data_IF_088795124859
#
_entry.id   IF_088795124859
#
_cell.length_a   1.000
_cell.length_b   1.000
_cell.length_c   1.000
_cell.angle_alpha   90.00
_cell.angle_beta   90.00
_cell.angle_gamma   90.00
#
_symmetry.space_group_name_H-M   'P 1'
#
loop_
_entity.id
_entity.type
_entity.pdbx_description
1 polymer ?
#
# COMPACT_ATOMS: atom_id res chain seq x y z
N UNK A 1 -1.82 -18.53 -9.12
CA UNK A 1 -2.02 -17.59 -8.01
C UNK A 1 -2.61 -16.51 -7.69
N UNK A 2 -1.26 -15.72 -8.08
CA UNK A 2 -1.25 -14.29 -8.50
C UNK A 2 -1.80 -13.63 -9.74
N UNK A 3 -1.70 -14.48 -10.80
CA UNK A 3 -2.75 -14.37 -12.12
C UNK A 3 -4.37 -14.33 -12.33
N UNK A 4 -4.51 -15.05 -11.03
CA UNK A 4 -6.14 -15.37 -10.95
C UNK A 4 -6.72 -14.00 -10.60
N UNK A 5 -5.60 -13.88 -9.14
CA UNK A 5 -6.10 -12.86 -8.38
C UNK A 5 -6.27 -11.28 -9.42
N UNK A 6 -5.28 -11.01 -10.11
CA UNK A 6 -5.66 -9.97 -10.71
C UNK A 6 -6.84 -9.38 -11.68
N UNK A 7 -7.77 -10.79 -12.09
CA UNK A 7 -8.27 -11.02 -12.33
C UNK A 7 -9.73 -10.77 -11.73
N UNK A 8 -9.84 -10.56 -10.58
CA UNK A 8 -10.91 -10.82 -9.97
C UNK A 8 -11.40 -9.25 -9.68
N UNK A 9 -13.01 -9.21 -9.70
CA UNK A 9 -13.63 -7.55 -9.70
C UNK A 9 -13.41 -7.21 -8.04
N UNK A 10 -13.07 -8.17 -7.10
CA UNK A 10 -12.45 -7.39 -5.68
C UNK A 10 -11.64 -6.70 -5.11
N UNK A 11 -10.79 -6.66 -5.87
CA UNK A 11 -8.96 -5.76 -5.72
C UNK A 11 -9.63 -4.23 -5.01
N UNK A 12 -10.29 -4.12 -5.26
CA UNK A 12 -11.08 -2.59 -4.25
C UNK A 12 -11.91 -3.28 -3.05
N UNK A 13 -11.93 -4.41 -2.34
CA UNK A 13 -12.20 -4.87 -1.15
C UNK A 13 -10.87 -5.08 -0.45
N UNK A 14 -11.27 -4.22 0.76
CA UNK A 14 -10.16 -3.78 1.77
C UNK A 14 -9.67 -4.88 2.46
N UNK A 15 -10.77 -6.11 2.45
CA UNK A 15 -10.63 -7.25 3.48
C UNK A 15 -9.66 -8.07 2.46
N UNK A 16 -9.32 -8.09 1.17
CA UNK A 16 -9.12 -8.90 0.02
C UNK A 16 -7.20 -8.31 -0.13
N UNK A 17 -7.06 -7.02 0.36
CA UNK A 17 -6.00 -6.07 -0.04
C UNK A 17 -5.12 -6.62 1.10
N UNK A 18 -5.72 -6.27 2.41
CA UNK A 18 -5.55 -7.09 3.82
C UNK A 18 -4.94 -8.65 3.29
N UNK A 19 -5.69 -9.26 3.27
CA UNK A 19 -5.37 -10.75 2.86
C UNK A 19 -3.95 -10.97 2.08
N UNK A 20 -4.44 -10.12 0.75
CA UNK A 20 -2.52 -10.36 0.22
C UNK A 20 -1.42 -9.55 0.73
N UNK A 21 -1.49 -8.72 1.62
CA UNK A 21 -0.57 -8.13 2.03
C UNK A 21 0.47 -9.61 3.18
N UNK A 22 -1.20 -10.01 3.88
CA UNK A 22 -0.39 -10.76 4.93
C UNK A 22 -0.01 -11.86 4.23
N UNK A 23 -0.73 -12.57 2.77
CA UNK A 23 0.36 -13.71 2.48
C UNK A 23 1.40 -13.49 1.68
N UNK A 24 1.56 -12.22 1.55
CA UNK A 24 3.21 -11.88 1.19
C UNK A 24 4.11 -12.41 2.28
N UNK A 25 3.44 -12.01 3.66
CA UNK A 25 4.51 -11.83 4.75
C UNK A 25 4.61 -13.64 5.34
N UNK A 26 3.61 -14.09 4.46
CA UNK A 26 4.32 -15.97 4.71
C UNK A 26 5.75 -16.06 3.53
N UNK A 27 6.63 -15.10 2.76
CA UNK A 27 7.19 -15.64 2.26
C UNK A 27 8.54 -15.70 2.91
N UNK A 28 9.33 -16.43 2.74
CA UNK A 28 11.04 -16.01 3.66
C UNK A 28 11.70 -15.28 3.22
N UNK A 29 11.96 -14.80 2.30
CA UNK A 29 12.62 -13.77 1.34
C UNK A 29 12.09 -12.40 1.12
N UNK A 30 12.65 -11.04 1.64
CA UNK A 30 12.02 -9.76 1.86
C UNK A 30 12.05 -9.44 0.40
N UNK A 31 12.52 -9.75 -0.56
CA UNK A 31 12.71 -9.91 -2.19
C UNK A 31 11.10 -10.13 -2.68
N UNK A 32 11.12 -11.19 -2.46
CA UNK A 32 9.80 -11.79 -2.91
C UNK A 32 8.59 -11.25 -1.87
N UNK A 33 8.74 -10.76 -0.81
CA UNK A 33 7.22 -9.99 -0.05
C UNK A 33 7.38 -8.74 -0.58
N UNK A 34 8.34 -7.95 -1.23
CA UNK A 34 8.35 -6.75 -1.59
C UNK A 34 7.95 -6.91 -3.22
N UNK A 35 8.19 -8.08 -4.13
CA UNK A 35 8.05 -7.67 -5.38
C UNK A 35 5.81 -8.25 -5.37
N UNK A 36 5.85 -8.77 -4.20
CA UNK A 36 4.31 -9.48 -4.34
C UNK A 36 3.71 -8.35 -3.70
N UNK A 37 4.10 -7.28 -2.92
CA UNK A 37 3.03 -6.34 -2.37
C UNK A 37 3.15 -4.91 -3.50
N UNK A 38 4.34 -5.08 -4.36
CA UNK A 38 4.10 -3.60 -5.78
C UNK A 38 3.66 -4.39 -6.72
N UNK A 39 3.11 -6.24 -6.84
CA UNK A 39 2.38 -5.91 -7.86
C UNK A 39 1.18 -6.08 -7.15
N UNK A 40 0.83 -6.32 -6.15
CA UNK A 40 -0.81 -6.05 -5.29
C UNK A 40 -0.96 -4.48 -5.63
N UNK A 41 -0.25 -3.26 -5.29
CA UNK A 41 -0.33 -2.15 -5.30
C UNK A 41 -0.64 -1.66 -6.52
N UNK A 42 -0.15 -2.07 -7.69
CA UNK A 42 -0.02 -1.67 -9.05
C UNK A 42 -1.59 -2.12 -9.82
N UNK A 43 -1.99 -3.26 -9.32
CA UNK A 43 -3.72 -3.53 -9.75
C UNK A 43 -4.86 -2.75 -8.85
N UNK A 44 -4.45 -2.28 -7.50
CA UNK A 44 -5.43 -1.20 -7.06
C UNK A 44 -6.01 -0.02 -7.70
N UNK A 45 -7.31 -0.46 -7.88
CA UNK A 45 -8.77 0.73 -8.69
C UNK A 45 -8.76 2.18 -7.29
N UNK A 46 -8.24 2.72 -7.34
CA UNK A 46 -8.37 3.55 -6.12
C UNK A 46 -9.06 4.66 -6.77
N UNK A 47 -10.07 4.56 -7.17
CA UNK A 47 -11.59 5.07 -7.64
C UNK A 47 -12.76 4.51 -6.89
N UNK A 48 -12.57 3.42 -6.03
CA UNK A 48 -13.57 3.20 -5.46
C UNK A 48 -12.99 2.70 -3.70
N UNK A 49 -14.03 3.07 -2.34
CA UNK A 49 -13.22 2.95 -1.26
C UNK A 49 -11.76 3.77 -0.93
N UNK A 50 -11.90 4.79 -1.39
CA UNK A 50 -10.34 5.08 -0.99
C UNK A 50 -9.95 5.66 -0.12
N UNK A 51 -10.48 6.03 0.57
CA UNK A 51 -10.34 6.42 2.19
C UNK A 51 -10.11 5.00 3.13
N UNK A 52 -10.69 3.81 2.50
CA UNK A 52 -10.34 2.41 3.12
C UNK A 52 -9.17 1.84 2.74
N UNK A 53 -8.83 1.77 1.32
CA UNK A 53 -7.78 1.16 0.49
C UNK A 53 -6.49 2.37 0.97
N UNK A 54 -6.79 3.41 1.24
CA UNK A 54 -5.57 4.89 1.80
C UNK A 54 -5.00 4.06 3.71
N UNK A 55 -6.16 3.73 4.25
CA UNK A 55 -6.09 3.08 5.40
C UNK A 55 -5.67 1.42 5.66
N UNK A 56 -5.81 0.79 4.48
CA UNK A 56 -5.11 -0.32 4.18
C UNK A 56 -4.11 -0.57 4.16
N UNK A 57 -3.25 0.60 3.51
CA UNK A 57 -2.08 0.53 2.78
C UNK A 57 -1.23 1.08 3.74
N UNK A 58 -1.62 2.19 4.52
CA UNK A 58 -0.96 2.70 5.77
C UNK A 58 -0.59 1.04 6.57
N UNK A 59 -1.43 0.76 7.33
CA UNK A 59 -1.76 -0.52 8.28
C UNK A 59 -0.61 -1.56 7.60
N UNK A 60 -0.60 -2.20 6.51
CA UNK A 60 0.08 -2.99 6.10
C UNK A 60 1.32 -3.16 5.67
N UNK A 61 1.51 -1.62 5.88
CA UNK A 61 3.27 -1.27 4.63
C UNK A 61 3.94 -0.48 5.77
N UNK A 62 3.16 -0.23 7.21
CA UNK A 62 4.25 -0.02 8.17
C UNK A 62 4.32 -1.93 8.67
N UNK A 63 4.59 -2.67 8.43
CA UNK A 63 5.12 -3.75 8.52
C UNK A 63 6.68 -4.18 7.84
N UNK A 64 7.70 -4.74 8.59
CA UNK A 64 8.72 -5.29 8.01
C UNK A 64 8.08 -6.27 6.97
N UNK A 65 9.32 -6.52 5.90
CA UNK A 65 10.21 -5.54 5.61
C UNK A 65 9.55 -4.78 4.62
N UNK A 66 7.91 -3.80 4.50
CA UNK A 66 7.81 -3.21 3.43
C UNK A 66 7.99 -1.67 4.15
N UNK A 67 8.34 -0.89 5.21
CA UNK A 67 8.45 -0.39 5.44
C UNK A 67 10.01 0.61 5.39
N UNK A 68 10.81 -1.03 5.05
CA UNK A 68 12.30 -0.61 4.42
C UNK A 68 12.25 -0.42 3.01
N UNK A 69 11.37 -0.86 2.33
CA UNK A 69 11.16 -0.56 1.17
C UNK A 69 11.39 0.64 0.18
N UNK A 70 12.33 1.11 -0.04
CA UNK A 70 12.58 3.04 -1.02
C UNK A 70 11.59 2.23 -2.06
N UNK A 71 11.67 1.20 -2.86
CA UNK A 71 10.92 1.16 -4.10
C UNK A 71 8.67 0.75 -3.55
N UNK A 72 8.49 0.42 -2.67
CA UNK A 72 7.19 0.54 -2.41
C UNK A 72 6.72 2.09 -1.51
N UNK A 73 7.88 2.50 -1.16
CA UNK A 73 7.46 4.55 -0.53
C UNK A 73 7.18 4.83 -2.41
N UNK A 74 8.05 4.83 -2.43
CA UNK A 74 8.28 5.93 -4.23
C UNK A 74 6.49 5.11 -4.79
N UNK A 75 6.58 4.09 -4.88
CA UNK A 75 4.84 3.52 -5.92
C UNK A 75 3.60 3.84 -4.78
N UNK A 76 3.79 3.63 -3.95
CA UNK A 76 2.68 4.23 -2.80
C UNK A 76 2.73 5.77 -2.74
N UNK A 77 3.63 7.10 -3.07
CA UNK A 77 3.77 8.17 -2.78
C UNK A 77 3.12 8.67 -4.41
N UNK A 78 3.39 8.40 -6.03
CA UNK A 78 3.40 8.55 -6.81
C UNK A 78 1.49 7.69 -7.19
N UNK A 79 1.12 6.83 -6.29
CA UNK A 79 -0.52 6.23 -6.12
C UNK A 79 -1.24 7.66 -4.90
N UNK A 80 -0.62 7.79 -4.01
CA UNK A 80 -1.43 8.81 -2.53
C UNK A 80 -1.62 10.17 -3.09
N UNK A 81 -0.16 10.46 -3.63
CA UNK A 81 -0.37 12.12 -4.18
C UNK A 81 -1.25 12.57 -5.32
N UNK A 82 -1.59 11.87 -6.13
CA UNK A 82 -2.68 11.94 -6.79
C UNK A 82 -3.95 12.03 -6.71
N UNK A 83 -4.52 11.52 -5.56
CA UNK A 83 -5.80 11.41 -4.67
C UNK A 83 -5.85 12.02 -3.47
N UNK A 84 -4.15 12.65 -2.49
CA UNK A 84 -4.34 12.50 -1.14
C UNK A 84 -5.55 13.95 -0.78
N UNK A 85 -5.67 14.71 -1.52
CA UNK A 85 -7.07 16.07 -1.56
C UNK A 85 -8.01 15.71 -1.60
N UNK A 86 -8.47 14.29 -2.80
CA UNK A 86 -9.33 13.60 -2.95
C UNK A 86 -10.02 12.54 -1.77
N UNK A 87 -9.17 12.37 -1.15
CA UNK A 87 -9.13 11.19 -0.10
C UNK A 87 -10.04 12.02 0.73
N UNK A 88 -11.51 11.65 1.24
CA UNK A 88 -11.91 11.87 2.61
C UNK A 88 -11.74 11.37 4.20
N UNK A 89 -10.06 11.74 4.15
CA UNK A 89 -9.35 11.11 5.46
C UNK A 89 -9.33 12.53 5.98
N UNK A 90 -9.29 12.55 7.41
CA UNK A 90 -8.93 13.27 8.55
C UNK A 90 -7.71 14.10 8.31
N UNK A 91 -8.00 15.07 8.96
CA UNK A 91 -6.18 16.05 8.68
C UNK A 91 -5.02 15.15 9.61
N UNK A 92 -5.74 14.39 10.29
CA UNK A 92 -4.58 13.75 11.15
C UNK A 92 -3.81 12.49 10.18
N UNK A 93 -4.69 11.89 9.50
CA UNK A 93 -4.48 10.93 8.52
C UNK A 93 -3.22 11.05 7.23
N UNK A 94 -3.87 11.95 7.37
CA UNK A 94 -3.23 13.49 5.66
C UNK A 94 -1.38 13.33 6.38
N UNK A 95 -1.74 13.64 7.68
CA UNK A 95 -0.33 14.38 8.38
C UNK A 95 0.70 12.88 8.47
N UNK A 96 -0.35 12.18 9.05
CA UNK A 96 0.74 10.52 8.87
C UNK A 96 0.90 10.24 7.83
N UNK A 97 0.09 10.66 6.95
CA UNK A 97 0.68 9.94 5.31
C UNK A 97 1.94 10.80 4.79
N UNK A 98 1.79 12.10 5.08
CA UNK A 98 2.96 12.75 5.08
C UNK A 98 3.91 12.47 5.93
N UNK A 99 3.70 12.15 7.11
CA UNK A 99 5.31 12.38 8.20
C UNK A 99 5.61 11.15 8.00
N UNK A 100 4.96 9.58 7.69
CA UNK A 100 5.67 8.04 7.05
C UNK A 100 6.51 8.73 5.94
N UNK A 101 6.20 9.46 4.93
CA UNK A 101 6.61 9.30 3.36
C UNK A 101 7.74 10.19 3.80
N UNK A 102 7.62 11.51 4.44
CA UNK A 102 8.87 12.50 5.09
C UNK A 102 9.93 12.48 5.70
N UNK A 103 9.43 11.08 6.68
CA UNK A 103 10.61 10.81 7.73
C UNK A 103 11.52 9.74 7.07
N UNK A 104 11.44 9.19 6.22
CA UNK A 104 12.42 8.20 5.35
C UNK A 104 13.32 9.17 4.47
N UNK A 105 12.69 10.36 4.34
CA UNK A 105 13.66 11.31 3.70
C UNK A 105 14.78 11.95 4.14
N UNK A 106 14.44 11.74 5.56
CA UNK A 106 15.31 12.16 6.82
C UNK A 106 16.90 11.75 6.44
N UNK A 107 17.57 11.71 6.12
CA UNK A 107 19.11 12.05 6.09
C UNK A 107 20.34 10.27 6.03
N UNK A 108 19.68 9.89 5.04
CA UNK A 108 20.98 9.21 3.90
C UNK A 108 22.16 10.78 4.12
#
# INVERSE_FOLDING_TARGET
MLKTFLKLPYINDVKILEWCFNQSMQYSDDTTKIKHARSVIDHIDFNCDQSKIAETLFFNLNKEPYKNSPELQELIWEKLVVYVNDFNLSNQEKSRLILRLFDDVKLS
#
